data_IF_228994483594
#
_entry.id   IF_228994483594
#
_cell.length_a   1.000
_cell.length_b   1.000
_cell.length_c   1.000
_cell.angle_alpha   90.00
_cell.angle_beta   90.00
_cell.angle_gamma   90.00
#
_symmetry.space_group_name_H-M   'P 1'
#
loop_
_entity.id
_entity.type
_entity.pdbx_description
1 polymer ?
#
# COMPACT_ATOMS: atom_id res chain seq x y z
N UNK A 1 17.92 -0.93 24.23
CA UNK A 1 17.74 -0.68 25.58
C UNK A 1 16.11 -0.90 26.58
N UNK A 2 16.22 -2.11 27.41
CA UNK A 2 15.09 -2.18 27.84
C UNK A 2 14.97 -1.57 29.01
N UNK A 3 13.37 -0.89 29.22
CA UNK A 3 13.11 -0.58 30.78
C UNK A 3 11.95 -1.10 31.15
N UNK A 4 11.94 -2.20 32.05
CA UNK A 4 11.18 -2.89 32.98
C UNK A 4 10.15 -1.98 34.31
N UNK A 5 9.16 -1.35 33.83
CA UNK A 5 8.31 -0.94 34.88
C UNK A 5 7.19 -1.06 34.48
N UNK A 6 6.67 -2.40 36.10
CA UNK A 6 5.15 -1.92 36.56
C UNK A 6 3.88 -3.02 35.42
N UNK A 7 3.71 -4.25 34.97
CA UNK A 7 2.30 -5.21 35.63
C UNK A 7 1.34 -4.68 34.76
N UNK A 8 1.29 -3.02 33.77
CA UNK A 8 0.45 -3.05 33.14
C UNK A 8 0.99 -3.38 31.66
N UNK A 9 0.29 -4.04 30.72
CA UNK A 9 0.77 -3.75 29.35
C UNK A 9 -0.13 -2.90 28.57
N UNK A 10 -0.25 -1.39 28.86
CA UNK A 10 -0.55 -0.22 28.15
C UNK A 10 0.08 -0.60 26.79
N UNK A 11 -0.99 -1.04 25.96
CA UNK A 11 -0.59 -0.76 24.30
C UNK A 11 -0.21 0.64 24.35
N UNK A 12 1.25 0.18 23.78
CA UNK A 12 1.77 1.77 23.20
C UNK A 12 0.71 2.36 21.97
N UNK A 13 0.30 3.20 22.63
CA UNK A 13 -0.80 4.38 21.75
C UNK A 13 0.92 5.19 21.27
N UNK A 14 0.83 4.85 19.82
CA UNK A 14 1.68 5.39 18.57
C UNK A 14 1.00 7.15 18.99
N UNK A 15 2.05 8.36 18.89
CA UNK A 15 1.76 9.50 18.59
C UNK A 15 1.03 9.69 17.29
N UNK A 16 0.35 10.86 17.05
CA UNK A 16 0.11 10.70 15.28
C UNK A 16 0.97 11.21 14.58
N UNK A 17 2.17 11.53 14.78
CA UNK A 17 3.12 11.56 13.92
C UNK A 17 3.68 10.34 13.69
N UNK A 18 3.73 9.38 14.49
CA UNK A 18 4.16 8.21 14.29
C UNK A 18 3.03 7.13 13.74
N UNK A 19 1.84 7.67 13.71
CA UNK A 19 0.90 7.02 13.14
C UNK A 19 1.03 7.41 11.36
N UNK A 20 0.88 8.87 11.04
CA UNK A 20 0.72 8.90 10.18
C UNK A 20 2.64 8.62 9.38
N UNK A 21 3.66 8.29 9.89
CA UNK A 21 4.80 7.24 9.24
C UNK A 21 4.67 6.32 8.93
N UNK A 22 3.89 5.85 10.27
CA UNK A 22 3.79 4.00 9.43
C UNK A 22 2.79 4.05 8.44
N UNK A 23 1.43 4.64 8.22
CA UNK A 23 0.51 4.99 7.11
C UNK A 23 1.44 5.52 5.70
N UNK A 24 2.63 6.52 5.75
CA UNK A 24 3.73 6.58 4.83
C UNK A 24 4.63 5.86 4.68
N UNK A 25 4.95 4.72 4.82
CA UNK A 25 5.91 3.31 4.88
C UNK A 25 5.34 2.75 4.16
N UNK A 26 3.44 2.12 4.60
CA UNK A 26 2.57 1.16 3.88
C UNK A 26 2.35 1.49 2.63
N UNK A 27 1.74 2.82 2.55
CA UNK A 27 1.38 3.56 1.03
C UNK A 27 2.85 3.36 0.20
N UNK A 28 4.37 3.30 0.87
CA UNK A 28 5.21 3.39 -0.45
C UNK A 28 5.23 1.72 -0.53
N UNK A 29 5.22 0.83 0.57
CA UNK A 29 5.26 -0.51 0.20
C UNK A 29 4.34 -1.08 -0.46
N UNK A 30 2.91 -0.71 -0.48
CA UNK A 30 2.12 -0.90 -1.49
C UNK A 30 2.17 -0.29 -2.66
N UNK A 31 2.73 0.62 -2.92
CA UNK A 31 3.06 1.17 -4.23
C UNK A 31 4.30 0.37 -5.01
N UNK A 32 5.36 -0.25 -4.47
CA UNK A 32 6.68 -0.48 -4.86
C UNK A 32 5.37 -2.19 -5.02
N UNK A 33 4.85 -2.66 -4.34
CA UNK A 33 4.30 -3.99 -4.78
C UNK A 33 3.57 -4.07 -6.25
N UNK A 34 2.83 -2.95 -5.80
CA UNK A 34 1.81 -2.37 -7.21
C UNK A 34 2.88 -2.47 -8.93
N UNK A 35 3.70 -1.92 -8.32
CA UNK A 35 5.04 -1.04 -9.44
C UNK A 35 5.25 -2.73 -9.67
N UNK A 36 6.23 -3.84 -8.93
CA UNK A 36 6.29 -5.28 -9.24
C UNK A 36 5.22 -6.08 -9.67
N UNK A 37 4.38 -5.63 -9.78
CA UNK A 37 3.06 -6.75 -10.28
C UNK A 37 2.87 -5.53 -11.89
N UNK A 38 3.10 -4.39 -11.66
CA UNK A 38 3.09 -4.10 -13.26
C UNK A 38 3.88 -4.14 -14.56
N UNK A 39 5.17 -3.90 -13.56
CA UNK A 39 5.80 -4.37 -14.93
C UNK A 39 5.63 -5.25 -16.07
N UNK A 40 5.71 -6.86 -15.31
CA UNK A 40 5.16 -7.65 -16.87
C UNK A 40 4.08 -7.59 -17.67
N UNK A 41 3.07 -6.98 -16.62
CA UNK A 41 1.95 -7.18 -17.33
C UNK A 41 2.06 -5.33 -18.48
N UNK A 42 2.53 -4.78 -18.25
CA UNK A 42 2.59 -3.30 -18.79
C UNK A 42 3.96 -4.33 -20.43
N UNK A 43 4.99 -5.08 -20.14
CA UNK A 43 5.97 -5.24 -20.94
C UNK A 43 4.83 -5.99 -22.42
N UNK A 44 4.07 -7.19 -21.26
CA UNK A 44 3.42 -7.84 -21.95
C UNK A 44 2.46 -6.93 -23.27
N UNK A 45 1.58 -5.61 -22.88
CA UNK A 45 0.95 -4.97 -23.30
C UNK A 45 1.80 -4.23 -24.28
N UNK A 46 2.85 -3.87 -23.95
CA UNK A 46 3.75 -3.21 -24.42
C UNK A 46 4.42 -3.95 -26.21
N UNK A 47 4.65 -5.21 -26.03
CA UNK A 47 4.55 -5.99 -27.03
C UNK A 47 3.87 -6.62 -28.17
N UNK A 48 2.34 -6.35 -27.49
CA UNK A 48 1.30 -7.07 -28.11
C UNK A 48 0.76 -8.15 -27.26
N UNK A 49 1.51 -8.88 -26.79
CA UNK A 49 1.26 -10.15 -26.33
C UNK A 49 0.62 -10.11 -25.10
N UNK A 50 0.13 -9.36 -24.48
CA UNK A 50 -0.83 -8.79 -23.06
C UNK A 50 -2.19 -10.41 -23.63
N UNK A 51 -2.60 -11.12 -22.81
CA UNK A 51 -3.98 -11.50 -22.92
C UNK A 51 -5.23 -10.54 -22.93
N UNK A 52 -6.32 -10.94 -22.63
CA UNK A 52 -7.25 -9.91 -22.56
C UNK A 52 -7.49 -9.95 -20.95
N UNK A 53 -7.09 -10.80 -19.67
CA UNK A 53 -7.41 -11.11 -18.43
C UNK A 53 -5.83 -10.29 -17.80
N UNK A 54 -4.73 -10.10 -18.72
CA UNK A 54 -3.35 -9.12 -18.61
C UNK A 54 -3.93 -7.93 -18.42
N UNK A 55 -4.46 -7.26 -19.78
CA UNK A 55 -5.15 -6.10 -19.60
C UNK A 55 -6.37 -5.65 -18.30
N UNK A 56 -6.87 -6.58 -18.20
CA UNK A 56 -8.01 -6.04 -17.43
C UNK A 56 -6.98 -5.93 -15.81
N UNK A 57 -5.98 -7.22 -15.60
CA UNK A 57 -5.12 -7.04 -14.46
C UNK A 57 -4.81 -5.70 -14.37
N UNK A 58 -4.11 -5.67 -15.34
CA UNK A 58 -3.12 -4.02 -15.47
C UNK A 58 -4.22 -2.54 -15.20
N UNK A 59 -4.93 -2.49 -15.85
CA UNK A 59 -5.72 -1.79 -15.39
C UNK A 59 -6.36 -1.47 -13.92
N UNK A 60 -6.82 -2.80 -13.75
CA UNK A 60 -7.12 -3.22 -12.25
C UNK A 60 -5.74 -2.04 -11.06
N UNK A 61 -4.71 -2.96 -11.60
CA UNK A 61 -3.64 -2.57 -10.83
C UNK A 61 -2.86 -0.77 -10.68
N UNK A 62 -3.57 -0.12 -12.09
CA UNK A 62 -3.47 1.06 -12.52
C UNK A 62 -4.48 2.23 -11.58
N UNK A 63 -5.75 1.65 -11.47
CA UNK A 63 -6.36 1.89 -10.73
C UNK A 63 -6.20 2.11 -9.22
N UNK A 64 -5.68 0.91 -8.57
CA UNK A 64 -5.05 0.27 -7.41
C UNK A 64 -3.60 1.66 -7.06
N UNK A 65 -3.34 1.93 -8.11
CA UNK A 65 -1.83 2.62 -8.10
C UNK A 65 -2.62 4.43 -7.27
N UNK A 66 -3.40 4.51 -8.38
CA UNK A 66 -4.27 6.19 -8.29
C UNK A 66 -5.20 6.36 -6.83
N UNK A 67 -5.79 5.18 -6.32
CA UNK A 67 -6.27 4.92 -5.04
C UNK A 67 -5.10 5.16 -3.96
N UNK A 68 -4.28 4.49 -4.32
CA UNK A 68 -3.18 4.59 -2.91
C UNK A 68 -2.68 6.18 -3.27
N UNK A 69 -2.30 6.71 -4.65
CA UNK A 69 -1.73 7.95 -4.12
C UNK A 69 -2.76 8.96 -3.71
N UNK A 70 -4.01 8.85 -3.76
CA UNK A 70 -4.56 9.48 -2.69
C UNK A 70 -5.08 9.42 -1.85
N UNK A 71 -4.59 8.55 -1.23
CA UNK A 71 -4.91 8.31 0.76
C UNK A 71 -3.36 9.11 1.07
N UNK A 72 -3.89 9.53 2.25
CA UNK A 72 -3.09 10.53 2.78
C UNK A 72 -2.69 9.78 4.41
N UNK A 73 -1.77 9.70 4.61
CA UNK A 73 -0.97 9.35 5.63
C UNK A 73 -1.60 10.38 6.98
N UNK A 74 -1.95 11.22 7.05
CA UNK A 74 -2.47 12.31 8.11
C UNK A 74 -3.74 11.68 8.49
N UNK A 75 -4.48 11.29 7.89
CA UNK A 75 -5.60 10.49 8.68
C UNK A 75 -5.78 9.29 9.34
N UNK A 76 -4.60 8.58 9.71
CA UNK A 76 -3.98 7.73 10.57
C UNK A 76 -4.28 7.82 11.78
N UNK A 77 -4.92 7.06 12.61
CA UNK A 77 -5.65 5.92 12.17
C UNK A 77 -6.66 5.18 11.03
N UNK A 78 -7.55 6.15 10.70
CA UNK A 78 -8.46 6.00 9.96
C UNK A 78 -8.28 6.21 8.70
N UNK A 79 -7.44 5.36 7.83
CA UNK A 79 -7.63 5.49 6.62
C UNK A 79 -8.53 4.02 6.14
N UNK A 80 -8.87 4.26 5.03
CA UNK A 80 -9.51 2.91 4.16
C UNK A 80 -8.74 2.45 3.21
N UNK A 81 -7.58 1.58 3.59
CA UNK A 81 -6.78 1.19 2.08
C UNK A 81 -7.55 0.35 1.13
N UNK A 82 -7.13 0.77 0.04
CA UNK A 82 -7.41 -0.07 -1.38
C UNK A 82 -7.37 -1.36 -1.18
N UNK A 83 -7.77 -2.24 -1.60
CA UNK A 83 -8.18 -3.83 -1.93
C UNK A 83 -7.09 -3.82 -3.14
N UNK A 84 -6.51 -4.97 -2.66
CA UNK A 84 -5.70 -5.34 -4.10
C UNK A 84 -6.34 -6.11 -5.36
N UNK A 85 -6.25 -5.92 -6.36
CA UNK A 85 -6.80 -6.39 -7.77
C UNK A 85 -6.14 -8.29 -7.14
N UNK A 86 -6.77 -8.51 -8.48
CA UNK A 86 -7.16 -10.16 -7.91
C UNK A 86 -7.45 -10.75 -9.81
#
# INVERSE_FOLDING_TARGET
GWVFSEGEIKPRQYSPVELCKQAEAQKAELLAAAATEISPLQDAADLGEATEDENALLLAWKKYRVMLNRVKPEDAPDITWPELPS
#
